data_IF_748713467618
#
_entry.id   IF_748713467618
#
_cell.length_a   1.000
_cell.length_b   1.000
_cell.length_c   1.000
_cell.angle_alpha   90.00
_cell.angle_beta   90.00
_cell.angle_gamma   90.00
#
_symmetry.space_group_name_H-M   'P 1'
#
loop_
_entity.id
_entity.type
_entity.pdbx_description
1 polymer ?
#
# COMPACT_ATOMS: atom_id res chain seq x y z
N UNK A 1 9.35 -15.20 -20.82
CA UNK A 1 8.41 -13.79 -21.45
C UNK A 1 8.66 -13.18 -22.24
N UNK A 2 9.88 -13.36 -22.44
CA UNK A 2 10.24 -12.24 -24.16
C UNK A 2 10.27 -10.88 -23.60
N UNK A 3 9.38 -10.06 -22.62
CA UNK A 3 9.01 -8.82 -22.20
C UNK A 3 9.78 -8.16 -20.88
N UNK A 4 9.28 -7.12 -20.58
CA UNK A 4 9.65 -6.37 -19.18
C UNK A 4 8.76 -7.36 -18.06
N UNK A 5 9.42 -7.27 -16.92
CA UNK A 5 8.28 -8.22 -15.73
C UNK A 5 7.66 -6.60 -15.34
N UNK A 6 7.55 -5.90 -16.02
CA UNK A 6 6.94 -4.80 -15.23
C UNK A 6 5.69 -4.34 -15.95
N UNK A 7 5.41 -5.07 -17.35
CA UNK A 7 4.53 -5.37 -18.19
C UNK A 7 3.60 -6.10 -18.26
N UNK A 8 2.28 -5.41 -17.81
CA UNK A 8 0.67 -6.86 -18.15
C UNK A 8 0.92 -7.43 -19.23
N UNK A 9 -0.33 -8.51 -18.66
CA UNK A 9 -0.02 -9.19 -19.87
C UNK A 9 -1.97 -10.40 -19.50
N UNK A 10 -2.72 -9.76 -20.66
CA UNK A 10 -4.03 -10.91 -20.10
C UNK A 10 -4.00 -12.16 -20.21
N UNK A 11 -3.01 -12.79 -21.04
CA UNK A 11 -2.76 -14.18 -21.06
C UNK A 11 -1.12 -14.51 -21.83
N UNK A 12 -0.88 -15.34 -21.21
CA UNK A 12 0.45 -16.14 -21.89
C UNK A 12 0.06 -17.09 -22.96
N UNK A 13 0.70 -17.31 -24.01
CA UNK A 13 0.60 -18.47 -24.85
C UNK A 13 1.51 -19.74 -24.74
N UNK A 14 0.64 -20.88 -24.65
CA UNK A 14 1.00 -22.11 -23.44
C UNK A 14 1.82 -22.92 -24.67
N UNK A 15 2.74 -23.91 -24.39
CA UNK A 15 3.91 -24.32 -24.71
C UNK A 15 2.68 -25.73 -25.96
N UNK A 16 1.43 -25.42 -25.70
CA UNK A 16 0.49 -26.44 -27.02
C UNK A 16 0.50 -25.80 -27.57
N UNK A 17 0.24 -24.30 -27.82
CA UNK A 17 0.14 -24.00 -29.29
C UNK A 17 0.66 -24.33 -30.36
N UNK A 18 0.24 -24.11 -31.45
CA UNK A 18 0.82 -24.47 -32.66
C UNK A 18 2.21 -24.19 -33.21
N UNK A 19 2.15 -22.67 -33.13
CA UNK A 19 3.55 -21.55 -33.59
C UNK A 19 4.16 -21.68 -32.45
N UNK A 20 5.30 -22.26 -32.66
CA UNK A 20 6.52 -22.16 -31.16
C UNK A 20 7.11 -21.30 -31.11
N UNK A 21 7.25 -20.23 -32.05
CA UNK A 21 7.77 -18.46 -31.70
C UNK A 21 6.98 -17.76 -30.86
N UNK A 22 5.55 -17.84 -30.64
CA UNK A 22 4.66 -17.13 -29.68
C UNK A 22 4.62 -18.24 -28.68
N UNK A 23 5.18 -19.35 -28.17
CA UNK A 23 5.19 -19.84 -26.79
C UNK A 23 5.80 -19.23 -25.82
N UNK A 24 5.13 -18.84 -24.69
CA UNK A 24 5.55 -17.80 -23.88
C UNK A 24 5.27 -16.19 -23.64
N UNK A 25 4.54 -15.94 -24.89
CA UNK A 25 4.51 -14.40 -25.26
C UNK A 25 3.36 -14.10 -24.67
N UNK A 26 2.94 -12.53 -24.46
CA UNK A 26 2.27 -11.87 -23.26
C UNK A 26 1.22 -11.25 -24.10
N UNK A 27 0.11 -11.58 -24.62
CA UNK A 27 -0.88 -10.48 -25.22
C UNK A 27 -1.90 -9.94 -24.81
N UNK A 28 -2.20 -8.94 -25.03
CA UNK A 28 -3.07 -7.59 -24.37
C UNK A 28 -4.60 -7.62 -25.24
N UNK A 29 -5.03 -7.92 -24.30
CA UNK A 29 -6.80 -8.34 -24.94
C UNK A 29 -7.45 -6.77 -24.68
N UNK A 30 -8.20 -6.32 -26.06
CA UNK A 30 -9.07 -5.15 -26.06
C UNK A 30 -9.30 -4.55 -24.64
N UNK A 31 -10.02 -5.48 -24.11
CA UNK A 31 -11.13 -5.56 -22.77
C UNK A 31 -10.37 -6.18 -21.55
N UNK A 32 -8.81 -5.58 -21.43
CA UNK A 32 -8.23 -6.22 -20.23
C UNK A 32 -8.45 -5.59 -18.68
N UNK A 33 -8.54 -6.53 -18.02
CA UNK A 33 -8.55 -6.22 -16.79
C UNK A 33 -8.02 -5.61 -16.09
N UNK A 34 -6.41 -5.70 -16.50
CA UNK A 34 -4.77 -5.57 -16.17
C UNK A 34 -4.91 -4.11 -15.09
N UNK A 35 -5.26 -2.87 -15.39
CA UNK A 35 -5.63 -2.16 -14.40
C UNK A 35 -6.04 -1.97 -12.97
N UNK A 36 -7.61 -3.01 -13.53
CA UNK A 36 -8.15 -3.41 -11.70
C UNK A 36 -7.42 -4.50 -11.05
N UNK A 37 -6.69 -5.11 -11.45
CA UNK A 37 -5.55 -6.40 -11.23
C UNK A 37 -4.34 -5.65 -10.21
N UNK A 38 -4.24 -4.68 -11.04
CA UNK A 38 -2.87 -3.93 -10.84
C UNK A 38 -3.46 -2.89 -9.17
N UNK A 39 -4.69 -2.49 -10.07
CA UNK A 39 -4.81 -1.62 -8.61
C UNK A 39 -5.59 -2.65 -7.07
N UNK A 40 -5.47 -3.30 -7.22
CA UNK A 40 -6.24 -4.63 -6.52
C UNK A 40 -4.94 -5.09 -5.72
N UNK A 41 -4.26 -5.45 -6.28
CA UNK A 41 -2.87 -5.86 -6.01
C UNK A 41 -2.36 -4.68 -5.17
N UNK A 42 -1.89 -3.37 -5.67
CA UNK A 42 -1.41 -2.44 -4.61
C UNK A 42 -2.65 -2.19 -3.48
N UNK A 43 -3.59 -2.46 -3.27
CA UNK A 43 -4.44 -2.02 -2.66
C UNK A 43 -4.00 -3.24 -1.64
N UNK A 44 -3.73 -4.64 -1.76
CA UNK A 44 -3.76 -5.81 -0.92
C UNK A 44 -2.38 -5.52 -0.09
N UNK A 45 -1.37 -5.45 -1.14
CA UNK A 45 0.23 -5.06 -1.10
C UNK A 45 -0.01 -3.86 0.16
N UNK A 46 -0.44 -3.26 0.12
CA UNK A 46 -0.64 -1.85 1.18
C UNK A 46 -1.47 -2.15 2.32
N UNK A 47 -2.29 -1.84 2.39
CA UNK A 47 -3.62 -2.11 3.22
C UNK A 47 -4.16 -3.69 4.15
N UNK A 48 -3.37 -4.88 3.15
CA UNK A 48 -4.30 -6.16 2.87
C UNK A 48 -5.39 -6.38 2.91
N UNK A 49 -6.31 -7.34 2.92
CA UNK A 49 -7.42 -8.09 2.36
C UNK A 49 -8.63 -7.32 3.03
N UNK A 50 -8.46 -7.00 4.18
CA UNK A 50 -9.60 -6.52 5.04
C UNK A 50 -9.37 -5.48 5.97
N UNK A 51 -8.87 -4.31 5.70
CA UNK A 51 -8.31 -3.39 6.01
C UNK A 51 -9.27 -2.43 7.03
N UNK A 52 -10.98 -2.45 6.56
CA UNK A 52 -11.82 -1.89 7.38
C UNK A 52 -12.46 -2.93 7.98
N UNK A 53 -12.75 -2.76 9.10
CA UNK A 53 -14.03 -4.16 9.74
C UNK A 53 -15.14 -3.00 10.84
N UNK A 54 -15.89 -3.87 10.87
CA UNK A 54 -16.97 -3.42 12.00
C UNK A 54 -16.64 -4.10 13.31
N UNK A 55 -16.44 -3.38 14.50
CA UNK A 55 -16.21 -4.27 15.26
C UNK A 55 -17.17 -3.52 16.39
N UNK A 56 -18.22 -4.21 16.86
CA UNK A 56 -19.52 -3.91 17.67
C UNK A 56 -20.09 -2.41 17.27
N UNK A 57 -20.01 -2.53 16.00
CA UNK A 57 -21.15 -1.59 15.40
C UNK A 57 -20.38 -0.40 14.73
N UNK A 58 -18.95 -0.24 15.43
CA UNK A 58 -17.83 1.62 15.40
C UNK A 58 -16.77 0.97 14.09
N UNK A 59 -16.65 1.21 13.06
CA UNK A 59 -15.80 1.50 12.11
C UNK A 59 -14.32 0.81 12.66
N UNK A 60 -13.33 0.23 12.68
CA UNK A 60 -12.36 0.24 12.59
C UNK A 60 -11.17 -0.20 11.40
N UNK A 61 -10.10 0.49 11.33
CA UNK A 61 -8.56 0.31 10.56
C UNK A 61 -7.72 -0.51 10.75
N UNK A 62 -7.28 -1.50 10.37
CA UNK A 62 -6.53 -2.37 11.05
C UNK A 62 -5.58 -2.40 9.13
N UNK A 63 -4.56 -1.75 8.87
CA UNK A 63 -3.96 -2.45 7.87
C UNK A 63 -2.75 -3.29 8.07
N UNK A 64 -2.58 -4.29 6.95
CA UNK A 64 -2.14 -5.71 7.31
C UNK A 64 -1.10 -5.92 6.09
N UNK A 65 -0.24 -4.89 5.45
CA UNK A 65 0.82 -4.95 4.77
C UNK A 65 1.52 -5.92 4.24
N UNK A 66 1.42 -6.61 3.04
CA UNK A 66 2.34 -7.68 2.67
C UNK A 66 3.33 -7.03 1.90
N UNK A 67 4.44 -6.12 2.29
CA UNK A 67 5.66 -5.88 1.97
C UNK A 67 6.95 -6.88 2.30
N UNK A 68 7.56 -7.02 0.74
CA UNK A 68 9.23 -7.16 1.03
C UNK A 68 9.84 -6.06 1.68
N UNK A 69 10.92 -6.84 2.45
CA UNK A 69 11.97 -5.53 3.48
C UNK A 69 12.64 -4.76 2.10
N UNK A 70 12.87 -5.03 1.06
CA UNK A 70 13.63 -4.57 -0.15
C UNK A 70 12.86 -3.33 -0.54
N UNK A 71 11.40 -2.91 -0.25
CA UNK A 71 10.23 -2.36 -0.62
C UNK A 71 10.53 -1.04 0.10
N UNK A 72 11.46 -0.96 1.12
CA UNK A 72 11.75 0.12 2.24
C UNK A 72 13.07 0.57 1.55
N UNK A 73 13.06 2.51 2.11
CA UNK A 73 14.03 2.58 1.69
C UNK A 73 14.91 2.44 2.84
N UNK A 74 16.29 2.70 1.88
CA UNK A 74 17.86 2.69 2.56
C UNK A 74 18.52 3.44 2.91
N UNK A 75 17.66 5.15 2.61
CA UNK A 75 18.47 6.20 2.99
C UNK A 75 17.50 6.91 3.03
N UNK A 76 17.08 8.30 3.58
CA UNK A 76 16.06 9.03 3.66
C UNK A 76 16.14 9.86 2.11
N UNK A 77 14.98 10.30 1.70
CA UNK A 77 14.57 10.55 0.52
C UNK A 77 13.67 11.58 -0.02
N UNK A 78 13.71 12.64 -0.43
CA UNK A 78 12.55 13.20 -0.72
C UNK A 78 11.80 12.52 -2.29
N UNK A 79 10.58 12.44 -2.01
CA UNK A 79 9.54 11.73 -2.57
C UNK A 79 8.30 13.32 -3.12
N UNK A 80 7.69 13.17 -4.84
CA UNK A 80 6.48 13.16 -4.40
C UNK A 80 5.63 13.18 -4.64
N UNK A 81 4.09 13.43 -4.05
CA UNK A 81 3.01 12.62 -4.33
C UNK A 81 2.15 13.66 -4.86
N UNK A 82 1.38 13.12 -5.88
CA UNK A 82 -0.09 13.68 -6.49
C UNK A 82 -1.07 13.33 -5.79
N UNK A 83 -1.46 14.12 -4.96
CA UNK A 83 -3.20 14.47 -4.23
C UNK A 83 -3.97 15.06 -5.52
N UNK A 84 -5.55 15.28 -4.69
CA UNK A 84 -6.61 15.78 -5.20
C UNK A 84 -6.15 17.19 -5.60
N UNK A 85 -5.56 17.62 -4.45
CA UNK A 85 -5.35 19.29 -4.18
C UNK A 85 -4.21 19.50 -4.53
N UNK A 86 -3.60 18.73 -5.26
CA UNK A 86 -1.92 19.20 -5.72
C UNK A 86 -0.62 18.47 -4.97
N UNK A 87 -0.13 18.81 -5.74
CA UNK A 87 1.85 17.69 -5.05
C UNK A 87 2.03 17.98 -3.45
N UNK A 88 2.83 17.29 -2.96
CA UNK A 88 3.08 16.95 -1.43
C UNK A 88 4.57 16.09 -1.94
N UNK A 89 5.78 17.30 -1.51
CA UNK A 89 6.70 16.70 -1.06
C UNK A 89 6.61 16.39 0.21
N UNK A 90 6.95 15.14 0.55
CA UNK A 90 7.87 14.21 1.42
C UNK A 90 9.32 13.91 1.66
N UNK A 91 9.73 14.58 2.43
CA UNK A 91 10.71 13.77 3.19
C UNK A 91 10.75 12.32 3.89
N UNK A 92 10.82 11.47 3.09
CA UNK A 92 10.72 9.98 3.67
C UNK A 92 12.03 9.77 4.41
N UNK A 93 11.98 8.82 5.86
CA UNK A 93 13.18 8.56 6.89
C UNK A 93 13.93 6.95 5.78
N UNK A 94 15.04 6.83 6.80
CA UNK A 94 15.36 5.53 6.27
C UNK A 94 14.37 4.60 6.64
N UNK A 95 14.53 3.14 6.04
CA UNK A 95 14.05 2.41 6.82
C UNK A 95 12.22 2.58 6.34
N UNK A 96 11.60 3.00 5.89
CA UNK A 96 10.05 3.33 5.64
C UNK A 96 9.99 3.25 4.30
N UNK A 97 8.52 3.13 3.93
CA UNK A 97 7.82 3.34 2.60
C UNK A 97 6.08 3.67 2.81
N UNK A 98 5.85 4.55 1.37
CA UNK A 98 5.05 5.31 2.06
C UNK A 98 3.69 4.92 0.60
N UNK A 99 2.50 5.31 0.65
CA UNK A 99 1.53 5.09 0.21
C UNK A 99 0.44 5.85 0.09
N UNK A 100 -0.15 6.44 -0.90
CA UNK A 100 -1.36 7.05 -0.72
C UNK A 100 -2.75 6.60 -0.63
N UNK A 101 -3.51 6.50 0.35
CA UNK A 101 -4.95 6.50 1.25
C UNK A 101 -6.21 7.33 0.42
N UNK A 102 -7.06 6.61 -0.72
CA UNK A 102 -7.78 7.52 -0.76
C UNK A 102 -7.75 8.68 -1.78
N UNK A 103 -6.84 9.03 -2.32
CA UNK A 103 -6.17 10.33 -3.29
C UNK A 103 -5.94 11.22 -1.83
N UNK A 104 -6.13 11.28 -0.87
CA UNK A 104 -5.77 12.74 -0.06
C UNK A 104 -4.34 11.97 1.15
N UNK A 105 -4.55 11.16 1.91
CA UNK A 105 -3.93 10.54 2.88
C UNK A 105 -2.64 9.78 2.46
N UNK A 106 -1.64 10.70 3.31
CA UNK A 106 0.02 10.03 3.35
C UNK A 106 -0.41 9.01 4.16
N UNK A 107 -0.35 7.74 3.92
CA UNK A 107 0.62 6.58 4.90
C UNK A 107 1.67 5.83 4.70
N UNK A 108 2.46 6.15 6.05
CA UNK A 108 4.34 5.95 5.73
C UNK A 108 4.34 4.52 6.65
N UNK A 109 4.81 3.86 6.60
CA UNK A 109 5.12 2.33 7.16
C UNK A 109 6.54 2.84 7.66
N UNK A 110 7.04 3.07 9.04
CA UNK A 110 8.48 2.72 9.21
C UNK A 110 8.50 1.41 9.85
N UNK A 111 10.01 0.95 9.32
CA UNK A 111 10.68 -0.43 9.43
C UNK A 111 12.10 -0.70 10.29
N UNK A 112 12.40 -0.27 11.15
CA UNK A 112 12.93 -0.29 11.99
C UNK A 112 14.07 -1.80 11.58
N UNK A 113 13.44 -2.22 11.87
CA UNK A 113 14.22 -3.93 12.17
C UNK A 113 14.36 -4.43 10.54
N UNK A 114 13.88 -3.49 9.77
CA UNK A 114 13.81 -4.08 8.34
C UNK A 114 13.60 -5.22 7.85
N UNK A 115 12.48 -6.21 8.09
CA UNK A 115 12.11 -7.51 8.31
C UNK A 115 10.78 -7.38 6.92
N UNK A 116 10.38 -8.27 6.91
CA UNK A 116 8.98 -8.33 5.83
C UNK A 116 7.92 -8.45 6.55
N UNK A 117 7.05 -7.67 6.40
CA UNK A 117 5.49 -7.73 6.58
C UNK A 117 4.49 -9.09 6.85
N UNK A 118 4.87 -10.16 6.35
CA UNK A 118 4.49 -11.25 5.96
C UNK A 118 5.47 -12.58 6.22
N UNK A 119 4.70 -13.47 6.66
CA UNK A 119 5.28 -14.67 7.07
C UNK A 119 6.01 -14.77 8.42
N UNK A 120 6.56 -16.05 9.24
CA UNK A 120 6.38 -16.24 10.60
C UNK A 120 7.56 -15.05 11.45
N UNK A 121 8.52 -14.54 10.56
CA UNK A 121 8.50 -13.90 11.15
C UNK A 121 8.61 -11.83 10.71
N UNK A 122 7.40 -11.88 10.65
CA UNK A 122 7.05 -10.66 10.09
C UNK A 122 6.51 -9.44 11.01
N UNK A 123 7.10 -8.16 10.61
CA UNK A 123 6.75 -7.12 11.38
C UNK A 123 5.11 -6.84 11.35
N UNK A 124 4.57 -5.96 12.08
CA UNK A 124 3.02 -5.67 12.07
C UNK A 124 3.06 -4.24 12.99
N UNK A 125 2.07 -3.21 12.48
CA UNK A 125 1.72 -2.25 13.17
C UNK A 125 1.58 -2.30 14.69
N UNK A 126 2.58 -1.63 15.11
CA UNK A 126 2.42 -1.44 16.56
C UNK A 126 1.75 -0.31 17.15
N UNK A 127 1.85 1.10 16.32
CA UNK A 127 1.51 2.21 16.69
C UNK A 127 1.15 3.47 15.41
N UNK A 128 0.30 4.03 16.06
CA UNK A 128 0.04 4.88 14.52
C UNK A 128 0.73 6.76 15.58
N UNK A 129 0.90 7.60 14.25
CA UNK A 129 0.81 9.01 14.71
C UNK A 129 -0.30 9.06 13.58
N UNK A 130 -1.01 9.82 14.04
CA UNK A 130 -2.08 10.19 13.11
C UNK A 130 -1.99 11.80 13.03
N UNK A 131 -1.90 12.65 11.79
CA UNK A 131 -2.32 14.06 12.27
C UNK A 131 -3.74 14.63 10.86
N UNK A 132 -4.16 15.11 11.39
CA UNK A 132 -5.41 15.71 11.05
C UNK A 132 -5.34 16.42 9.51
N UNK A 133 -6.21 17.18 8.96
CA UNK A 133 -6.11 18.79 8.08
C UNK A 133 -6.03 19.43 8.80
N UNK A 134 -6.58 19.81 10.37
CA UNK A 134 -6.83 20.51 11.23
C UNK A 134 -5.43 21.27 11.72
N UNK A 135 -3.89 19.88 11.30
CA UNK A 135 -3.26 20.43 12.20
C UNK A 135 -2.57 19.33 13.71
N UNK A 136 -3.78 19.04 14.32
CA UNK A 136 -3.95 18.37 15.31
C UNK A 136 -3.57 16.96 14.83
N UNK A 137 -2.17 16.62 15.81
CA UNK A 137 -1.63 15.16 15.74
C UNK A 137 -1.79 14.39 16.96
N UNK A 138 -1.83 13.27 17.24
CA UNK A 138 -2.49 11.82 17.56
C UNK A 138 -1.87 10.99 17.80
N UNK A 139 -1.35 10.24 18.48
CA UNK A 139 -0.53 8.89 18.85
C UNK A 139 -1.86 8.25 19.20
N UNK A 140 -1.72 6.53 18.64
CA UNK A 140 -2.31 5.70 18.53
C UNK A 140 -2.01 4.58 19.05
N UNK A 141 -1.90 3.78 20.33
CA UNK A 141 -1.24 2.80 20.47
C UNK A 141 -2.13 1.37 19.79
N UNK A 142 -1.60 0.46 19.23
CA UNK A 142 -1.81 -0.74 18.44
C UNK A 142 -2.22 -0.99 17.41
N UNK A 143 -2.74 -1.93 17.06
CA UNK A 143 -2.42 -2.51 15.18
C UNK A 143 -3.85 -1.65 14.67
N UNK A 144 -4.63 -1.40 15.91
CA UNK A 144 -5.89 -0.97 15.00
C UNK A 144 -6.21 1.02 14.86
N UNK A 145 -6.76 1.36 14.38
CA UNK A 145 -7.18 2.70 14.42
C UNK A 145 -8.40 2.82 14.59
N UNK A 146 -9.33 2.65 15.66
CA UNK A 146 -10.41 3.11 16.18
C UNK A 146 -11.38 4.19 15.85
N UNK A 147 -12.23 4.29 15.76
CA UNK A 147 -13.36 5.44 15.93
C UNK A 147 -12.78 6.70 17.17
N UNK A 148 -12.64 7.89 16.54
CA UNK A 148 -12.97 8.71 15.67
C UNK A 148 -12.19 8.41 14.35
N UNK A 149 -10.95 7.99 14.70
CA UNK A 149 -10.11 8.24 13.44
C UNK A 149 -10.40 7.00 12.08
N UNK A 150 -10.72 6.33 12.25
CA UNK A 150 -11.35 5.30 11.25
C UNK A 150 -12.05 6.10 10.62
N UNK A 151 -13.22 6.84 11.20
CA UNK A 151 -14.50 7.45 9.90
C UNK A 151 -13.62 8.58 9.74
N UNK A 152 -12.67 9.19 10.16
CA UNK A 152 -11.90 10.91 9.75
C UNK A 152 -11.09 9.91 8.97
N UNK A 153 -10.22 9.08 8.40
CA UNK A 153 -9.71 8.70 7.53
C UNK A 153 -10.55 8.10 6.65
N UNK A 154 -11.76 7.70 6.52
CA UNK A 154 -12.70 7.39 5.18
C UNK A 154 -13.69 8.98 4.89
N UNK A 155 -13.23 9.58 5.58
CA UNK A 155 -14.40 10.95 5.57
C UNK A 155 -13.41 12.02 4.91
N UNK A 156 -12.18 11.98 4.68
CA UNK A 156 -10.82 12.45 4.46
C UNK A 156 -10.53 13.59 4.77
N UNK A 157 -10.53 13.21 5.93
CA UNK A 157 -10.20 14.64 7.06
C UNK A 157 -8.57 14.31 7.92
N UNK A 158 -7.91 13.09 7.51
CA UNK A 158 -6.88 12.53 7.84
C UNK A 158 -5.84 13.35 6.72
N UNK A 159 -4.97 13.96 6.99
CA UNK A 159 -3.74 14.63 6.24
C UNK A 159 -3.00 13.83 6.26
N UNK A 160 -2.03 12.60 7.20
CA UNK A 160 -1.12 11.68 6.95
C UNK A 160 -0.97 10.84 8.09
N UNK A 161 -0.96 9.42 7.78
CA UNK A 161 -0.71 8.55 9.13
C UNK A 161 0.99 7.89 9.49
N UNK A 162 1.30 7.92 9.88
CA UNK A 162 2.65 7.19 10.20
C UNK A 162 2.64 6.03 11.48
N UNK A 163 3.35 4.86 10.56
CA UNK A 163 2.96 3.89 11.21
C UNK A 163 4.30 3.27 11.58
N UNK A 164 4.18 3.32 12.88
CA UNK A 164 6.12 2.15 13.15
C UNK A 164 5.62 0.65 13.52
N UNK A 165 6.27 -0.25 12.69
CA UNK A 165 6.13 -1.31 12.56
C UNK A 165 7.29 -2.15 13.25
N UNK A 166 6.83 -3.44 14.02
CA UNK A 166 7.88 -3.85 15.07
C UNK A 166 7.35 -5.77 14.22
#
# INVERSE_FOLDING_TARGET
>A
YGRSILENSSFIVSSEFFDKELHGGGFIARLTGATTEFLHILRVMNLGETPFTLVNGKLSFKPEPVLRKDLFTKNSQNIEFYFKNGKKKVKLPKDSYAFSIFTNTLLIYNNPKKKNTFGKNAVRVLQFTVREISGKESVVEGPYLKEPFASALREGRIDSISSLLD
#
